data_IF_261063079521
#
_entry.id   IF_261063079521
#
_cell.length_a   1.000
_cell.length_b   1.000
_cell.length_c   1.000
_cell.angle_alpha   90.00
_cell.angle_beta   90.00
_cell.angle_gamma   90.00
#
_symmetry.space_group_name_H-M   'P 1'
#
loop_
_entity.id
_entity.type
_entity.pdbx_description
1 polymer ?
#
# COMPACT_ATOMS: atom_id res chain seq x y z
N UNK A 1 9.79 -25.19 -33.41
CA UNK A 1 9.37 -24.16 -32.63
C UNK A 1 9.86 -23.02 -32.99
N UNK A 2 9.31 -22.19 -33.81
CA UNK A 2 10.03 -21.17 -34.09
C UNK A 2 10.36 -19.75 -32.98
N UNK A 3 11.20 -18.73 -32.67
CA UNK A 3 10.76 -17.49 -31.82
C UNK A 3 10.54 -16.20 -32.29
N UNK A 4 9.05 -15.62 -32.52
CA UNK A 4 8.69 -14.61 -33.08
C UNK A 4 9.17 -13.38 -32.59
N UNK A 5 9.92 -12.44 -33.44
CA UNK A 5 10.87 -11.07 -33.26
C UNK A 5 9.68 -10.24 -33.30
N UNK A 6 9.39 -9.57 -31.49
CA UNK A 6 8.75 -8.35 -31.45
C UNK A 6 9.46 -7.07 -31.64
N UNK A 7 9.85 -6.58 -33.18
CA UNK A 7 10.40 -5.18 -33.54
C UNK A 7 8.87 -4.58 -33.31
N UNK A 8 8.53 -3.52 -32.43
CA UNK A 8 7.48 -2.91 -32.85
C UNK A 8 8.13 -1.17 -32.32
N UNK A 9 8.72 -0.56 -33.41
CA UNK A 9 8.17 0.39 -33.80
C UNK A 9 8.08 1.50 -32.34
N UNK A 10 9.06 2.47 -32.00
CA UNK A 10 8.67 3.89 -31.68
C UNK A 10 8.08 4.55 -32.35
N UNK A 11 6.61 5.28 -32.14
CA UNK A 11 5.89 6.67 -32.50
C UNK A 11 5.87 7.74 -31.49
N UNK A 12 6.98 8.54 -31.77
CA UNK A 12 7.07 9.77 -31.10
C UNK A 12 6.36 10.91 -31.81
N UNK A 13 4.61 10.97 -31.09
CA UNK A 13 4.21 12.14 -31.53
C UNK A 13 3.89 12.96 -30.86
N UNK A 14 5.06 14.44 -31.36
CA UNK A 14 5.02 15.51 -30.59
C UNK A 14 3.47 16.37 -31.31
N UNK A 15 2.83 16.94 -29.67
CA UNK A 15 2.00 17.56 -29.87
C UNK A 15 2.32 19.13 -29.29
N UNK A 16 2.59 20.29 -30.00
CA UNK A 16 3.22 21.12 -29.30
C UNK A 16 1.65 22.40 -29.00
N UNK A 17 2.11 22.47 -27.31
CA UNK A 17 1.71 23.68 -26.79
C UNK A 17 1.14 24.70 -27.12
N UNK A 18 -0.02 24.73 -26.32
CA UNK A 18 -0.79 25.95 -25.99
C UNK A 18 -0.66 26.95 -25.07
N UNK A 19 0.24 27.97 -24.70
CA UNK A 19 -0.10 28.62 -23.56
C UNK A 19 -1.34 29.41 -23.20
N UNK A 20 -2.50 29.55 -22.25
CA UNK A 20 -2.87 29.95 -21.08
C UNK A 20 -2.39 30.29 -20.05
N UNK A 21 -1.94 31.67 -19.43
CA UNK A 21 -1.49 31.76 -17.73
C UNK A 21 -3.16 31.45 -17.06
N UNK A 22 -3.59 30.67 -16.55
CA UNK A 22 -4.41 30.39 -15.30
C UNK A 22 -3.77 31.20 -14.31
N UNK A 23 -3.41 32.22 -13.75
CA UNK A 23 -2.98 32.40 -12.42
C UNK A 23 -3.95 31.88 -11.50
N UNK A 24 -4.06 31.04 -10.81
CA UNK A 24 -4.69 30.08 -9.62
C UNK A 24 -3.71 30.39 -8.43
N UNK A 25 -4.67 31.46 -7.69
CA UNK A 25 -3.63 31.50 -6.12
C UNK A 25 -3.93 30.31 -5.20
N UNK A 26 -2.15 30.55 -4.99
CA UNK A 26 -2.08 29.42 -3.90
C UNK A 26 -2.53 29.10 -2.54
N UNK A 27 -3.32 28.08 -2.32
CA UNK A 27 -3.07 27.40 -1.02
C UNK A 27 -2.93 26.23 -0.63
N UNK A 28 -1.99 25.38 -1.59
CA UNK A 28 -0.85 24.20 -1.13
C UNK A 28 -0.33 24.73 0.36
N UNK A 29 -1.74 24.24 1.38
CA UNK A 29 -1.14 24.03 2.70
C UNK A 29 -0.08 22.90 2.89
N UNK A 30 1.24 23.32 2.74
CA UNK A 30 2.44 22.66 3.25
C UNK A 30 2.27 22.59 5.22
N UNK A 31 1.64 21.82 5.20
CA UNK A 31 1.71 21.57 6.73
C UNK A 31 2.98 21.35 6.99
N UNK A 32 3.57 22.10 8.05
CA UNK A 32 4.98 22.01 8.46
C UNK A 32 4.97 20.64 8.72
N UNK A 33 6.02 19.87 7.63
CA UNK A 33 6.96 18.84 7.78
C UNK A 33 8.00 19.63 9.38
N UNK A 34 7.09 19.74 10.37
CA UNK A 34 7.86 19.48 11.62
C UNK A 34 9.44 18.29 11.24
N UNK A 35 10.60 18.67 11.80
CA UNK A 35 11.26 17.92 11.87
C UNK A 35 10.97 17.12 13.09
N UNK A 36 10.09 15.44 12.56
CA UNK A 36 9.72 14.58 12.90
C UNK A 36 11.18 13.69 13.67
N UNK A 37 12.28 13.65 12.92
CA UNK A 37 13.75 13.30 13.35
C UNK A 37 14.18 13.09 14.98
N UNK A 38 13.45 12.12 15.70
CA UNK A 38 14.05 12.10 16.95
C UNK A 38 12.81 11.82 18.31
N UNK A 39 11.28 11.63 17.55
CA UNK A 39 10.37 11.89 18.62
C UNK A 39 10.20 9.84 18.65
N UNK A 40 10.53 9.38 20.14
CA UNK A 40 10.53 8.06 20.06
C UNK A 40 8.96 7.55 20.05
N UNK A 41 8.57 6.35 19.85
CA UNK A 41 7.31 6.00 19.89
C UNK A 41 7.20 6.01 21.15
N UNK A 42 5.41 6.13 21.58
CA UNK A 42 5.18 6.14 23.51
C UNK A 42 4.65 4.49 23.38
N UNK A 43 5.25 3.82 24.10
CA UNK A 43 4.60 3.02 24.62
C UNK A 43 3.07 2.49 25.13
N UNK A 44 2.46 1.25 24.42
CA UNK A 44 1.14 0.99 24.61
C UNK A 44 1.42 -0.46 25.04
N UNK A 45 -0.51 -0.76 25.04
CA UNK A 45 -0.91 -1.93 25.49
C UNK A 45 -1.61 -2.46 24.37
N UNK A 46 -2.35 -3.87 24.36
CA UNK A 46 -3.30 -4.05 23.43
C UNK A 46 -4.34 -3.33 23.26
N UNK A 47 -5.11 -3.07 24.78
CA UNK A 47 -5.90 -2.28 25.26
C UNK A 47 -6.29 -0.79 24.41
N UNK A 48 -5.11 -0.52 24.25
CA UNK A 48 -5.02 0.81 23.53
C UNK A 48 -5.46 0.70 21.86
N UNK A 49 -5.19 -0.46 21.37
CA UNK A 49 -5.37 -0.67 19.97
C UNK A 49 -7.26 -1.67 19.73
N UNK A 50 -7.89 -1.63 20.64
CA UNK A 50 -9.01 -1.87 20.58
C UNK A 50 -9.80 -0.94 19.32
N UNK A 51 -10.15 0.19 19.19
CA UNK A 51 -10.91 0.52 18.16
C UNK A 51 -10.20 0.43 16.97
N UNK A 52 -8.53 -0.09 16.61
CA UNK A 52 -8.16 0.18 15.34
C UNK A 52 -9.00 -1.36 14.93
N UNK A 53 -9.01 -2.24 15.97
CA UNK A 53 -9.06 -3.50 15.71
C UNK A 53 -10.52 -4.10 15.58
N UNK A 54 -11.93 -3.23 16.39
CA UNK A 54 -12.76 -3.10 16.07
C UNK A 54 -13.15 -2.31 14.31
N UNK A 55 -12.29 -1.39 14.03
CA UNK A 55 -12.89 -0.78 13.13
C UNK A 55 -12.30 -1.65 11.50
N UNK A 56 -11.08 -2.13 12.02
CA UNK A 56 -10.67 -3.42 10.78
C UNK A 56 -11.71 -4.66 10.78
N UNK A 57 -12.45 -5.15 12.27
CA UNK A 57 -13.01 -6.43 12.14
C UNK A 57 -11.90 -7.56 12.44
N UNK A 58 -10.73 -7.41 12.99
CA UNK A 58 -9.40 -8.26 12.96
C UNK A 58 -8.35 -7.75 13.95
N UNK A 59 -8.10 -8.39 14.96
CA UNK A 59 -7.21 -8.37 16.00
C UNK A 59 -5.67 -8.47 15.18
N UNK A 60 -4.64 -7.73 16.19
CA UNK A 60 -3.37 -8.00 15.67
C UNK A 60 -2.39 -8.16 17.15
N UNK A 61 -1.61 -8.10 17.01
CA UNK A 61 -0.34 -8.33 17.99
C UNK A 61 0.73 -7.32 18.00
N UNK A 62 0.55 -6.82 19.94
CA UNK A 62 1.73 -5.98 20.07
C UNK A 62 2.73 -6.12 20.30
N UNK A 63 3.75 -6.26 19.24
CA UNK A 63 5.42 -6.37 19.24
C UNK A 63 5.86 -4.79 20.18
N UNK A 64 6.74 -5.75 21.40
CA UNK A 64 7.95 -5.10 22.12
C UNK A 64 7.32 -3.34 22.45
N UNK A 65 5.58 -3.62 23.02
CA UNK A 65 4.97 -2.25 23.31
C UNK A 65 5.13 -1.42 22.91
N UNK A 66 5.12 -1.11 21.33
CA UNK A 66 5.23 0.15 20.66
C UNK A 66 4.69 -0.11 18.85
N UNK A 67 4.16 -1.43 18.72
CA UNK A 67 3.91 -1.96 17.27
C UNK A 67 2.36 -2.31 17.21
N UNK A 68 1.98 -2.40 17.13
CA UNK A 68 0.76 -3.38 17.18
C UNK A 68 0.19 -3.20 15.33
N UNK A 69 0.16 -4.79 15.20
CA UNK A 69 0.38 -5.44 13.78
C UNK A 69 -0.96 -5.85 13.64
N UNK A 70 -1.47 -5.67 12.59
CA UNK A 70 -2.78 -6.64 12.25
C UNK A 70 -2.34 -7.28 10.65
N UNK A 71 -2.82 -8.78 10.83
CA UNK A 71 -2.29 -9.56 9.35
C UNK A 71 -3.42 -9.15 8.94
N UNK A 72 -3.71 -9.09 7.29
CA UNK A 72 -4.23 -8.44 6.44
C UNK A 72 -3.88 -10.10 4.96
N UNK A 73 -3.96 -11.22 5.49
CA UNK A 73 -3.39 -12.16 4.84
C UNK A 73 -4.47 -12.41 3.92
N UNK A 74 -4.43 -13.16 2.60
CA UNK A 74 -5.25 -12.77 1.56
C UNK A 74 -5.30 -14.87 1.53
N UNK A 75 -6.24 -15.28 2.50
CA UNK A 75 -6.56 -16.78 2.97
C UNK A 75 -7.36 -17.44 1.54
N UNK A 76 -8.41 -15.90 1.00
CA UNK A 76 -9.17 -16.27 0.03
C UNK A 76 -8.97 -17.04 -0.94
N UNK A 77 -7.64 -16.38 -1.38
CA UNK A 77 -7.00 -16.52 -2.83
C UNK A 77 -6.45 -17.55 -2.73
N UNK A 78 -6.56 -18.68 -4.12
CA UNK A 78 -5.70 -19.49 -4.71
C UNK A 78 -5.52 -18.95 -6.04
N UNK A 79 -3.85 -18.61 -5.46
CA UNK A 79 -2.96 -18.06 -6.19
C UNK A 79 -1.79 -19.21 -7.13
N UNK A 80 -1.56 -19.59 -8.35
CA UNK A 80 -0.31 -19.96 -8.64
C UNK A 80 0.46 -19.65 -9.72
N UNK A 81 1.97 -20.14 -9.76
CA UNK A 81 2.59 -19.25 -10.65
C UNK A 81 3.68 -20.76 -10.57
N UNK A 82 4.11 -20.78 -12.61
CA UNK A 82 4.40 -21.59 -12.60
C UNK A 82 4.19 -23.09 -13.06
N UNK A 83 2.38 -23.05 -12.46
CA UNK A 83 1.93 -24.67 -11.86
C UNK A 83 2.27 -24.73 -10.41
N UNK A 84 3.15 -23.97 -9.69
CA UNK A 84 3.21 -24.18 -8.07
C UNK A 84 2.18 -23.56 -7.03
N UNK A 85 1.19 -24.00 -6.63
CA UNK A 85 -0.16 -23.55 -5.90
C UNK A 85 0.83 -22.57 -4.64
N UNK A 86 0.58 -21.10 -4.52
CA UNK A 86 1.04 -20.33 -3.56
C UNK A 86 0.31 -20.78 -2.26
N UNK A 87 0.92 -20.66 -0.99
CA UNK A 87 0.65 -21.09 0.40
C UNK A 87 0.15 -19.46 0.62
N UNK A 88 -1.32 -18.96 1.19
CA UNK A 88 -0.93 -17.50 1.57
C UNK A 88 0.28 -16.99 2.96
N UNK A 89 0.42 -18.07 3.59
CA UNK A 89 1.59 -17.82 5.04
C UNK A 89 3.31 -17.32 4.14
N UNK A 90 3.19 -17.72 2.85
CA UNK A 90 4.27 -18.13 1.58
C UNK A 90 4.32 -16.56 1.32
N UNK A 91 3.66 -15.80 0.41
CA UNK A 91 3.40 -14.69 -0.38
C UNK A 91 2.46 -13.62 -0.34
N UNK A 92 0.96 -14.55 0.13
CA UNK A 92 -0.16 -13.66 0.35
C UNK A 92 -0.10 -13.15 1.56
N UNK A 93 0.84 -12.63 2.01
CA UNK A 93 0.73 -11.99 3.84
C UNK A 93 0.74 -10.26 4.31
N UNK A 94 -0.65 -9.68 3.39
CA UNK A 94 -0.82 -8.28 4.07
C UNK A 94 -0.46 -7.83 5.17
N UNK A 95 -0.44 -6.87 5.59
CA UNK A 95 -0.27 -6.25 6.94
C UNK A 95 -0.89 -4.81 7.43
N UNK A 96 -1.15 -4.11 8.02
CA UNK A 96 -0.91 -2.78 8.48
C UNK A 96 -0.50 -2.79 10.42
N UNK A 97 -0.06 -1.76 10.16
CA UNK A 97 1.39 -1.74 11.76
C UNK A 97 0.70 -0.30 12.13
N UNK A 98 0.40 0.05 13.41
CA UNK A 98 0.02 1.08 14.09
C UNK A 98 1.19 1.36 15.37
N UNK A 99 1.62 2.36 15.20
CA UNK A 99 3.02 2.94 16.38
C UNK A 99 2.72 4.48 16.90
N UNK A 100 1.94 4.42 18.11
CA UNK A 100 1.39 5.59 18.16
C UNK A 100 2.66 6.79 18.55
N UNK A 101 2.38 8.10 18.63
CA UNK A 101 3.44 8.87 18.90
C UNK A 101 2.85 9.86 19.69
N UNK A 102 3.55 11.26 20.37
CA UNK A 102 2.96 12.26 21.08
C UNK A 102 1.62 12.68 20.59
N UNK A 103 1.84 12.69 19.51
CA UNK A 103 0.64 14.08 18.57
C UNK A 103 0.56 13.22 17.72
N UNK A 104 0.28 12.20 17.27
CA UNK A 104 -0.12 11.23 15.89
C UNK A 104 0.47 9.47 15.97
N UNK A 105 -0.76 8.77 15.33
CA UNK A 105 -0.28 7.26 15.18
C UNK A 105 0.46 7.29 13.63
N UNK A 106 1.52 6.29 13.71
CA UNK A 106 2.24 6.20 12.49
C UNK A 106 0.83 5.08 11.80
N UNK A 107 0.37 4.76 10.83
CA UNK A 107 0.54 3.42 10.24
C UNK A 107 1.03 2.99 8.72
N UNK A 108 1.93 2.16 8.34
CA UNK A 108 2.16 1.72 7.40
C UNK A 108 1.69 -0.20 6.88
N UNK A 109 1.79 -0.47 5.87
CA UNK A 109 1.28 -1.32 5.81
C UNK A 109 1.61 -2.39 3.95
N UNK A 110 0.95 -3.07 3.70
CA UNK A 110 1.41 -4.16 2.51
C UNK A 110 -0.02 -4.67 2.44
N UNK A 111 -0.76 -4.15 0.81
CA UNK A 111 -1.96 -5.06 0.89
C UNK A 111 -1.83 -5.95 -0.02
N UNK A 112 -2.22 -7.03 -0.39
CA UNK A 112 -2.61 -8.21 -1.50
C UNK A 112 -3.78 -7.99 -2.37
N UNK A 113 -3.58 -7.53 -3.21
CA UNK A 113 -4.69 -7.44 -4.36
C UNK A 113 -4.43 -7.90 -5.23
N UNK A 114 -6.02 -8.17 -5.79
CA UNK A 114 -6.11 -8.85 -7.32
C UNK A 114 -5.89 -7.39 -8.16
N UNK A 115 -5.58 -7.74 -9.82
CA UNK A 115 -5.26 -6.54 -10.57
C UNK A 115 -6.80 -6.34 -10.76
N UNK A 116 -7.60 -6.50 -10.33
CA UNK A 116 -8.88 -6.39 -10.69
C UNK A 116 -9.59 -5.34 -9.24
N UNK A 117 -9.17 -5.41 -7.93
CA UNK A 117 -9.30 -4.67 -7.36
C UNK A 117 -8.66 -3.55 -7.05
N UNK A 118 -7.21 -3.61 -7.68
CA UNK A 118 -6.53 -2.68 -7.61
C UNK A 118 -6.99 -1.29 -7.75
N UNK A 119 -7.27 -0.80 -8.78
CA UNK A 119 -8.05 0.54 -9.05
C UNK A 119 -8.71 1.18 -7.91
N UNK A 120 -9.85 0.39 -7.04
CA UNK A 120 -10.80 0.39 -6.34
C UNK A 120 -9.99 0.54 -4.73
N UNK A 121 -8.85 0.26 -4.67
CA UNK A 121 -7.78 0.18 -3.66
C UNK A 121 -7.18 1.37 -3.54
N UNK A 122 -6.64 1.82 -4.48
CA UNK A 122 -5.71 3.16 -4.96
C UNK A 122 -6.71 4.05 -4.76
N UNK A 123 -8.51 4.14 -4.52
CA UNK A 123 -9.17 5.09 -5.04
C UNK A 123 -9.50 5.60 -3.48
N UNK A 124 -9.73 4.40 -2.75
CA UNK A 124 -9.93 4.49 -1.47
C UNK A 124 -9.02 4.78 -0.44
N UNK A 125 -7.52 4.29 -0.80
CA UNK A 125 -6.88 4.93 0.23
C UNK A 125 -6.61 6.45 -0.37
N UNK A 126 -6.31 6.87 -1.29
CA UNK A 126 -6.21 8.39 -1.99
C UNK A 126 -7.64 9.28 -0.96
N UNK A 127 -8.58 8.59 -1.61
CA UNK A 127 -9.84 9.35 -0.45
C UNK A 127 -10.05 9.66 1.12
N UNK A 128 -8.62 8.99 1.82
CA UNK A 128 -8.83 8.57 3.09
C UNK A 128 -7.52 9.25 3.41
N UNK A 129 -6.84 9.81 2.26
CA UNK A 129 -5.74 10.70 2.66
C UNK A 129 -3.99 9.77 3.05
N UNK A 130 -4.54 7.94 2.56
CA UNK A 130 -3.59 7.39 3.21
C UNK A 130 -2.51 7.26 1.73
N UNK A 131 -1.40 7.53 2.09
CA UNK A 131 -0.77 7.32 0.56
C UNK A 131 0.00 6.47 0.63
N UNK A 132 0.10 5.90 -1.11
CA UNK A 132 0.68 4.70 -1.49
C UNK A 132 2.05 4.86 -2.08
N UNK A 133 3.10 4.20 -0.94
CA UNK A 133 4.39 4.31 -1.12
C UNK A 133 5.08 3.52 -2.28
N UNK A 134 4.45 2.60 -2.61
CA UNK A 134 4.61 1.24 -3.85
C UNK A 134 3.73 0.65 -4.15
N UNK A 135 4.23 0.17 -5.25
CA UNK A 135 2.69 -1.05 -6.02
C UNK A 135 4.07 -1.53 -7.13
N UNK A 136 4.19 -3.37 -7.23
CA UNK A 136 5.01 -3.44 -7.45
C UNK A 136 4.79 -5.34 -7.23
N UNK A 137 5.21 -6.49 -7.64
CA UNK A 137 5.36 -8.05 -7.99
C UNK A 137 5.88 -8.69 -6.76
N UNK A 138 5.89 -9.36 -5.56
CA UNK A 138 6.67 -10.32 -5.18
C UNK A 138 6.75 -11.38 -6.19
N UNK A 139 5.71 -12.15 -6.28
CA UNK A 139 5.92 -13.38 -7.49
C UNK A 139 6.09 -12.88 -9.41
N UNK A 140 6.10 -13.54 -9.84
CA UNK A 140 6.23 -13.66 -11.43
C UNK A 140 5.19 -14.70 -11.98
N UNK A 141 4.23 -14.41 -12.65
CA UNK A 141 3.42 -14.89 -13.79
C UNK A 141 2.56 -15.69 -12.71
N UNK A 142 1.59 -14.91 -11.84
CA UNK A 142 0.40 -15.22 -11.20
C UNK A 142 -0.85 -15.39 -11.71
N UNK A 143 -1.78 -16.48 -11.55
CA UNK A 143 -3.19 -16.77 -11.97
C UNK A 143 -3.59 -17.11 -11.00
N UNK A 144 -5.09 -16.00 -10.21
CA UNK A 144 -5.12 -14.48 -10.72
C UNK A 144 -3.65 -13.74 -10.41
N UNK A 145 -3.60 -12.87 -11.33
CA UNK A 145 -2.67 -11.42 -11.12
C UNK A 145 -3.13 -10.80 -9.73
N UNK A 146 -2.09 -10.78 -9.38
CA UNK A 146 -2.10 -10.38 -7.63
C UNK A 146 -0.77 -8.89 -7.68
N UNK A 147 -1.14 -8.07 -6.68
CA UNK A 147 -0.03 -6.73 -6.90
C UNK A 147 -0.48 -6.47 -5.54
N UNK A 148 1.05 -6.42 -4.80
CA UNK A 148 1.28 -5.90 -3.66
C UNK A 148 1.25 -4.08 -3.87
N UNK A 149 0.95 -3.64 -2.93
CA UNK A 149 0.56 -1.41 -2.76
C UNK A 149 0.95 -1.73 -0.88
N UNK A 150 1.87 -1.03 -1.08
CA UNK A 150 2.44 -0.48 0.04
C UNK A 150 1.80 1.02 0.67
N UNK A 151 1.92 1.44 1.94
CA UNK A 151 1.42 2.22 1.90
C UNK A 151 1.68 3.07 3.22
N UNK A 152 1.14 4.32 4.09
CA UNK A 152 1.46 4.70 5.09
C UNK A 152 0.91 6.11 5.75
N UNK A 153 -0.15 6.48 6.92
CA UNK A 153 -0.53 7.27 7.11
C UNK A 153 0.38 7.79 8.56
#
# INVERSE_FOLDING_TARGET
MQPRPHTLMVALSLMALLLTPLTACTRGGNAPTADRAGQAPVATTEADWKGVADALGRTGKLDTNSVYRIPLTRSDLTVITDGVTIKPGLSLGGYATFTRYADTTLTMGDLVVTEAELPKVTDALQAHGIQQTALHKHLLEQTPPVWWTHFHA
#
